data_IF_938395730733
#
_entry.id   IF_938395730733
#
_cell.length_a   1.000
_cell.length_b   1.000
_cell.length_c   1.000
_cell.angle_alpha   90.00
_cell.angle_beta   90.00
_cell.angle_gamma   90.00
#
_symmetry.space_group_name_H-M   'P 1'
#
loop_
_entity.id
_entity.type
_entity.pdbx_description
1 polymer ?
#
# COMPACT_ATOMS: atom_id res chain seq x y z
N UNK A 1 0.62 -8.45 13.04
CA UNK A 1 0.63 -6.81 12.96
C UNK A 1 1.79 -6.96 11.61
N UNK A 2 2.06 -6.09 10.58
CA UNK A 2 3.04 -6.54 9.93
C UNK A 2 4.60 -5.68 10.54
N UNK A 3 5.60 -6.37 11.01
CA UNK A 3 7.00 -6.25 11.34
C UNK A 3 7.36 -4.61 10.64
N UNK A 4 7.15 -4.20 9.56
CA UNK A 4 7.38 -2.87 9.27
C UNK A 4 6.68 -2.20 9.75
N UNK A 5 5.65 -2.14 10.01
CA UNK A 5 4.85 -0.99 10.54
C UNK A 5 5.37 -0.99 12.17
N UNK A 6 6.11 -2.02 12.71
CA UNK A 6 5.92 -2.02 14.11
C UNK A 6 7.65 -1.64 14.17
N UNK A 7 8.38 -1.48 13.80
CA UNK A 7 9.93 -0.88 13.04
C UNK A 7 9.74 0.70 13.11
N UNK A 8 8.94 1.17 12.14
CA UNK A 8 8.39 2.37 11.63
C UNK A 8 7.74 3.11 12.74
N UNK A 9 6.78 2.58 14.04
CA UNK A 9 6.20 2.74 14.68
C UNK A 9 7.76 3.43 15.67
N UNK A 10 8.17 2.02 15.98
CA UNK A 10 8.67 2.69 17.17
C UNK A 10 10.03 3.46 16.77
N UNK A 11 10.59 3.76 15.33
CA UNK A 11 11.16 4.88 14.57
C UNK A 11 10.50 6.33 15.37
N UNK A 12 9.30 6.30 14.64
CA UNK A 12 8.51 7.36 15.23
C UNK A 12 8.18 7.79 16.36
N UNK A 13 8.25 7.16 17.26
CA UNK A 13 8.04 7.22 18.85
C UNK A 13 9.53 8.07 19.56
N UNK A 14 10.24 7.21 18.61
CA UNK A 14 12.00 7.55 19.20
C UNK A 14 12.33 8.80 18.81
N UNK A 15 11.98 9.28 17.60
CA UNK A 15 12.69 10.49 16.93
C UNK A 15 11.53 11.97 17.03
N UNK A 16 10.69 11.88 16.72
CA UNK A 16 9.79 12.66 16.95
C UNK A 16 8.28 11.77 17.17
N UNK A 17 8.14 12.03 18.88
CA UNK A 17 6.71 11.27 19.40
C UNK A 17 5.58 12.31 18.90
N UNK A 18 4.55 11.94 18.67
CA UNK A 18 3.53 12.93 17.90
C UNK A 18 2.64 13.48 19.10
N UNK A 19 2.62 14.57 19.40
CA UNK A 19 1.77 14.87 20.69
C UNK A 19 0.17 15.55 20.80
N UNK A 20 0.02 15.06 19.60
CA UNK A 20 -1.69 15.00 19.36
C UNK A 20 -1.46 13.87 18.33
N UNK A 21 -3.27 13.49 18.21
CA UNK A 21 -3.84 12.79 17.25
C UNK A 21 -3.32 13.32 15.82
N UNK A 22 -3.81 14.57 15.40
CA UNK A 22 -3.19 15.67 14.24
C UNK A 22 -1.48 15.40 14.10
N UNK A 23 -0.86 15.57 14.52
CA UNK A 23 0.65 15.36 14.34
C UNK A 23 0.84 13.41 13.94
N UNK A 24 0.18 12.60 14.67
CA UNK A 24 -0.20 11.10 14.62
C UNK A 24 -0.56 10.78 13.37
N UNK A 25 -1.73 11.61 12.46
CA UNK A 25 -2.23 10.94 11.86
C UNK A 25 -1.70 12.00 10.18
N UNK A 26 -1.03 13.01 10.12
CA UNK A 26 -0.42 13.12 9.86
C UNK A 26 1.08 12.86 9.54
N UNK A 27 1.83 12.49 10.38
CA UNK A 27 2.87 11.46 9.52
C UNK A 27 2.41 10.06 9.45
N UNK A 28 1.22 9.26 9.44
CA UNK A 28 0.32 8.17 8.95
C UNK A 28 0.39 8.55 7.75
N UNK A 29 -0.60 9.76 6.88
CA UNK A 29 -0.75 10.03 5.80
C UNK A 29 0.60 10.29 5.23
N UNK A 30 1.71 10.91 5.02
CA UNK A 30 3.01 11.60 4.88
C UNK A 30 3.91 9.63 4.58
N UNK A 31 3.30 9.14 5.82
CA UNK A 31 4.30 7.30 5.02
C UNK A 31 3.56 6.66 3.87
N UNK A 32 2.44 6.90 3.88
CA UNK A 32 1.18 6.01 3.03
C UNK A 32 0.95 7.00 1.90
N UNK A 33 1.23 8.33 1.64
CA UNK A 33 0.90 9.31 0.73
C UNK A 33 1.90 8.98 -0.38
N UNK A 34 3.07 8.64 -0.29
CA UNK A 34 3.97 7.72 -1.47
C UNK A 34 2.98 6.28 -1.67
N UNK A 35 2.49 5.88 -1.18
CA UNK A 35 1.37 4.74 -1.16
C UNK A 35 0.32 4.98 -2.22
N UNK A 36 0.57 5.70 -3.39
CA UNK A 36 -0.16 4.65 -4.33
C UNK A 36 -1.86 5.09 -4.49
N UNK A 37 -2.82 5.76 -3.90
CA UNK A 37 -4.20 5.48 -3.55
C UNK A 37 -4.70 5.78 -5.17
N UNK A 38 -3.98 7.38 -5.92
CA UNK A 38 -4.31 7.98 -6.95
C UNK A 38 -3.79 6.78 -7.91
N UNK A 39 -2.75 5.88 -7.96
CA UNK A 39 -2.26 5.29 -8.77
C UNK A 39 -2.78 3.71 -8.93
N UNK A 40 -3.42 3.42 -7.54
CA UNK A 40 -4.25 2.35 -8.17
C UNK A 40 -5.53 2.50 -8.78
N UNK A 41 -6.02 3.65 -8.20
CA UNK A 41 -7.45 4.07 -8.97
C UNK A 41 -7.08 4.02 -10.40
N UNK A 42 -6.21 4.61 -10.82
CA UNK A 42 -5.64 5.13 -12.76
C UNK A 42 -5.72 3.66 -12.97
N UNK A 43 -4.77 2.38 -11.71
CA UNK A 43 -4.39 1.30 -12.60
C UNK A 43 -5.52 0.97 -13.02
N UNK A 44 -6.30 0.60 -12.20
CA UNK A 44 -7.89 0.46 -11.97
C UNK A 44 -8.64 0.35 -13.12
N UNK A 45 -8.65 2.09 -13.46
CA UNK A 45 -9.11 2.40 -14.22
C UNK A 45 -8.99 1.83 -15.93
N UNK A 46 -7.58 1.54 -15.88
CA UNK A 46 -7.14 0.86 -16.97
C UNK A 46 -7.46 -0.74 -17.43
N UNK A 47 -7.84 -1.02 -16.24
CA UNK A 47 -7.86 -2.55 -16.34
C UNK A 47 -9.27 -2.97 -17.33
N UNK A 48 -8.64 -3.66 -18.53
CA UNK A 48 -9.87 -4.23 -19.51
C UNK A 48 -10.64 -5.17 -19.28
N UNK A 49 -11.34 -5.37 -19.37
CA UNK A 49 -12.35 -7.04 -19.34
C UNK A 49 -11.34 -7.63 -20.62
N UNK A 50 -10.74 -8.27 -19.89
CA UNK A 50 -10.06 -9.97 -20.55
C UNK A 50 -10.76 -10.93 -21.13
N UNK A 51 -10.10 -11.67 -21.87
CA UNK A 51 -10.19 -13.22 -22.60
C UNK A 51 -11.35 -13.76 -21.45
N UNK A 52 -10.82 -14.06 -20.62
CA UNK A 52 -10.96 -14.20 -19.15
C UNK A 52 -11.55 -13.83 -17.76
N UNK A 53 -12.64 -14.48 -16.98
CA UNK A 53 -12.27 -13.60 -15.64
C UNK A 53 -11.71 -13.69 -14.69
N UNK A 54 -10.93 -15.18 -14.81
CA UNK A 54 -9.36 -15.32 -13.90
C UNK A 54 -8.71 -14.71 -14.46
N UNK A 55 -8.29 -14.20 -15.57
CA UNK A 55 -7.10 -13.16 -16.39
C UNK A 55 -7.07 -11.65 -15.90
N UNK A 56 -8.71 -11.38 -15.38
CA UNK A 56 -9.10 -10.03 -15.09
C UNK A 56 -8.78 -9.99 -13.70
N UNK A 57 -8.87 -11.72 -12.71
CA UNK A 57 -8.69 -11.46 -11.06
C UNK A 57 -7.53 -11.15 -10.79
N UNK A 58 -6.48 -12.02 -11.65
CA UNK A 58 -5.25 -12.31 -11.57
C UNK A 58 -4.11 -10.74 -11.81
N UNK A 59 -5.07 -9.83 -12.97
CA UNK A 59 -4.15 -8.48 -12.86
C UNK A 59 -4.57 -7.55 -12.06
N UNK A 60 -5.74 -7.64 -11.65
CA UNK A 60 -6.26 -6.82 -10.38
C UNK A 60 -5.51 -7.33 -9.02
N UNK A 61 -4.89 -8.68 -9.28
CA UNK A 61 -4.56 -8.98 -7.35
C UNK A 61 -3.12 -8.59 -7.56
N UNK A 62 -2.77 -7.93 -8.90
CA UNK A 62 -1.25 -8.18 -9.58
C UNK A 62 -1.14 -6.65 -8.85
N UNK A 63 -2.14 -5.83 -9.67
CA UNK A 63 -2.23 -4.36 -9.53
C UNK A 63 -2.15 -3.66 -8.27
N UNK A 64 -3.18 -4.49 -7.22
CA UNK A 64 -3.07 -4.14 -5.60
C UNK A 64 -1.81 -4.73 -4.72
N UNK A 65 -1.01 -5.67 -5.03
CA UNK A 65 0.02 -5.81 -4.94
C UNK A 65 0.65 -5.26 -4.67
N UNK A 66 1.51 -4.66 -6.33
CA UNK A 66 2.34 -3.46 -6.46
C UNK A 66 1.78 -2.43 -5.16
N UNK A 67 0.77 -1.92 -5.85
CA UNK A 67 0.12 -0.22 -4.67
C UNK A 67 0.83 -1.12 -3.32
N UNK A 68 0.78 -2.08 -2.65
CA UNK A 68 0.99 -2.34 -1.36
C UNK A 68 2.25 -2.20 -1.38
N UNK A 69 3.31 -2.19 -2.51
CA UNK A 69 4.73 -2.11 -2.29
C UNK A 69 5.09 -3.77 -1.65
N UNK A 70 4.72 -4.46 -2.14
CA UNK A 70 4.73 -6.19 -2.19
C UNK A 70 4.73 -6.97 -3.90
N UNK A 71 5.98 -7.38 -4.02
CA UNK A 71 6.19 -7.83 -5.06
C UNK A 71 5.64 -9.18 -4.88
N UNK A 72 4.71 -9.87 -6.27
CA UNK A 72 4.14 -11.33 -5.89
C UNK A 72 5.58 -12.02 -6.06
N UNK A 73 5.58 -13.11 -4.58
CA UNK A 73 7.47 -13.68 -5.16
C UNK A 73 6.28 -15.16 -5.51
N UNK A 74 6.08 -15.39 -6.28
CA UNK A 74 5.77 -16.57 -7.06
C UNK A 74 7.05 -17.91 -6.70
N UNK A 75 6.77 -18.24 -5.69
CA UNK A 75 7.38 -19.51 -4.90
C UNK A 75 6.09 -20.26 -4.53
N UNK A 76 6.41 -21.65 -5.53
CA UNK A 76 5.49 -22.42 -5.51
C UNK A 76 5.62 -23.76 -3.85
#
# INVERSE_FOLDING_TARGET
MSIRVEIWLHGLTATDPPNSWGAFTAALMARFDDLSITNVISDFNKLTQTTSVNDYIDKFEDGFMVSLGRTYDETY
#
